data_IF_309442363912
#
_entry.id   IF_309442363912
#
_cell.length_a   1.000
_cell.length_b   1.000
_cell.length_c   1.000
_cell.angle_alpha   90.00
_cell.angle_beta   90.00
_cell.angle_gamma   90.00
#
_symmetry.space_group_name_H-M   'P 1'
#
loop_
_entity.id
_entity.type
_entity.pdbx_description
1 polymer ?
#
# COMPACT_ATOMS: atom_id res chain seq x y z
N UNK A 1 -21.51 -9.62 -10.03
CA UNK A 1 -20.64 -9.57 -11.73
C UNK A 1 -19.18 -9.03 -11.42
N UNK A 2 -18.79 -8.69 -10.78
CA UNK A 2 -17.01 -8.76 -10.89
C UNK A 2 -16.40 -10.35 -10.29
N UNK A 3 -16.96 -10.73 -9.25
CA UNK A 3 -16.76 -12.29 -8.64
C UNK A 3 -16.41 -13.17 -9.53
N UNK A 4 -17.67 -13.21 -10.76
CA UNK A 4 -17.76 -14.15 -11.55
C UNK A 4 -16.75 -14.14 -12.75
N UNK A 5 -16.13 -12.89 -12.77
CA UNK A 5 -14.81 -12.36 -13.95
C UNK A 5 -13.90 -12.70 -13.12
N UNK A 6 -13.56 -12.00 -12.07
CA UNK A 6 -12.62 -12.56 -11.13
C UNK A 6 -12.11 -14.16 -11.20
N UNK A 7 -13.11 -14.75 -10.82
CA UNK A 7 -12.90 -16.25 -10.71
C UNK A 7 -13.05 -16.71 -11.91
N UNK A 8 -12.69 -16.57 -12.93
CA UNK A 8 -12.82 -17.46 -14.34
C UNK A 8 -11.61 -18.19 -14.43
N UNK A 9 -11.97 -19.40 -14.38
CA UNK A 9 -11.11 -20.51 -14.11
C UNK A 9 -10.03 -20.59 -15.56
N UNK A 10 -9.14 -21.05 -15.56
CA UNK A 10 -7.77 -21.10 -16.27
C UNK A 10 -8.56 -22.20 -17.57
N UNK A 11 -8.54 -22.48 -18.54
CA UNK A 11 -9.11 -23.65 -19.68
C UNK A 11 -8.01 -24.14 -20.70
N UNK A 12 -8.14 -25.44 -20.70
CA UNK A 12 -7.06 -26.13 -21.62
C UNK A 12 -6.14 -26.96 -20.74
N UNK A 13 -5.38 -27.39 -21.33
CA UNK A 13 -3.72 -28.24 -20.79
C UNK A 13 -2.94 -26.58 -20.61
N UNK A 14 -1.78 -26.80 -19.51
CA UNK A 14 -0.62 -26.15 -19.36
C UNK A 14 0.18 -26.60 -20.42
N UNK A 15 1.11 -24.98 -20.72
CA UNK A 15 1.74 -24.82 -22.20
C UNK A 15 1.99 -25.96 -23.63
N UNK A 16 0.41 -25.70 -23.72
CA UNK A 16 -0.56 -25.96 -25.02
C UNK A 16 -1.01 -24.45 -25.70
N UNK A 17 -1.34 -24.75 -27.02
CA UNK A 17 -1.15 -24.09 -27.83
C UNK A 17 -2.80 -23.42 -27.17
N UNK A 18 -3.63 -24.12 -26.47
CA UNK A 18 -5.46 -24.38 -26.53
C UNK A 18 -5.47 -23.53 -24.91
N UNK A 19 -4.41 -23.26 -24.30
CA UNK A 19 -4.33 -22.84 -23.16
C UNK A 19 -4.75 -21.44 -23.18
N UNK A 20 -5.84 -21.26 -22.44
CA UNK A 20 -6.77 -19.78 -21.49
C UNK A 20 -6.64 -19.63 -20.38
N UNK A 21 -5.29 -18.48 -20.24
CA UNK A 21 -5.14 -17.97 -18.70
C UNK A 21 -6.41 -17.38 -17.94
N UNK A 22 -6.98 -18.10 -17.01
CA UNK A 22 -8.19 -17.55 -16.24
C UNK A 22 -6.89 -16.72 -14.94
N UNK A 23 -7.81 -15.79 -14.29
CA UNK A 23 -7.49 -15.09 -13.17
C UNK A 23 -7.14 -15.62 -11.90
N UNK A 24 -8.17 -15.90 -10.87
CA UNK A 24 -7.57 -16.36 -9.89
C UNK A 24 -8.80 -17.83 -9.29
N UNK A 25 -7.95 -18.49 -8.82
CA UNK A 25 -9.42 -19.40 -8.00
C UNK A 25 -9.92 -19.03 -7.13
N UNK A 26 -10.91 -19.74 -6.60
CA UNK A 26 -11.47 -19.00 -5.58
C UNK A 26 -10.94 -19.59 -4.03
N UNK A 27 -10.14 -20.79 -4.14
CA UNK A 27 -9.13 -20.74 -2.97
C UNK A 27 -8.13 -19.59 -2.67
N UNK A 28 -7.57 -18.82 -4.31
CA UNK A 28 -6.72 -17.79 -4.15
C UNK A 28 -7.33 -16.20 -3.80
N UNK A 29 -8.85 -16.22 -3.39
CA UNK A 29 -9.25 -15.12 -3.27
C UNK A 29 -8.94 -15.26 -1.50
N UNK A 30 -8.03 -14.74 -1.26
CA UNK A 30 -7.36 -13.75 0.33
C UNK A 30 -8.58 -12.94 0.82
N UNK A 31 -8.40 -12.89 2.36
CA UNK A 31 -9.07 -12.01 3.17
C UNK A 31 -9.34 -10.43 3.07
N UNK A 32 -8.03 -10.11 2.04
CA UNK A 32 -7.87 -8.89 1.72
C UNK A 32 -8.50 -8.56 0.42
N UNK A 33 -9.11 -9.51 -0.64
CA UNK A 33 -9.21 -8.63 -1.80
C UNK A 33 -11.28 -8.66 -0.99
N UNK A 34 -11.65 -9.60 -0.16
CA UNK A 34 -12.96 -9.87 0.48
C UNK A 34 -12.97 -8.03 1.06
N UNK A 35 -12.15 -7.82 2.01
CA UNK A 35 -12.38 -6.58 2.20
C UNK A 35 -12.50 -5.72 1.52
N UNK A 36 -11.33 -5.32 0.34
CA UNK A 36 -11.41 -4.20 -0.38
C UNK A 36 -12.73 -4.62 -0.87
N UNK A 37 -13.68 -5.41 -1.61
CA UNK A 37 -14.91 -5.08 -2.30
C UNK A 37 -15.91 -4.93 -1.63
N UNK A 38 -15.99 -5.72 -0.44
CA UNK A 38 -17.10 -5.12 0.33
C UNK A 38 -17.28 -4.53 1.47
N UNK A 39 -16.09 -3.95 1.73
CA UNK A 39 -15.78 -2.88 2.90
C UNK A 39 -15.55 -1.16 2.56
N UNK A 40 -14.46 -1.32 1.36
CA UNK A 40 -14.30 -0.36 1.16
C UNK A 40 -15.03 0.82 0.77
N UNK A 41 -16.63 0.37 0.18
CA UNK A 41 -17.36 1.37 0.31
C UNK A 41 -17.93 1.92 1.14
N UNK A 42 -18.19 1.20 2.28
CA UNK A 42 -18.36 1.82 3.76
C UNK A 42 -18.29 2.50 3.99
N UNK A 43 -16.41 2.08 4.22
CA UNK A 43 -15.36 3.03 4.32
C UNK A 43 -15.28 4.46 3.95
N UNK A 44 -15.04 4.49 2.57
CA UNK A 44 -15.65 5.88 2.29
C UNK A 44 -16.73 6.91 1.98
N UNK A 45 -17.51 5.85 2.31
CA UNK A 45 -19.06 6.48 2.33
C UNK A 45 -18.83 7.38 4.33
N UNK A 46 -18.27 6.39 4.89
CA UNK A 46 -17.61 7.37 6.69
C UNK A 46 -17.32 8.43 6.38
N UNK A 47 -15.87 8.49 5.38
CA UNK A 47 -14.76 8.89 5.11
C UNK A 47 -14.68 10.23 4.12
N UNK A 48 -16.45 9.99 3.74
CA UNK A 48 -16.42 11.07 2.41
C UNK A 48 -15.50 12.48 2.81
N UNK A 49 -16.04 13.21 4.16
CA UNK A 49 -15.17 14.65 4.18
C UNK A 49 -14.14 14.93 4.03
N UNK A 50 -13.24 13.80 3.61
CA UNK A 50 -11.87 13.59 2.83
C UNK A 50 -11.43 13.72 1.66
N UNK A 51 -12.81 13.36 1.06
CA UNK A 51 -12.77 12.96 -0.55
C UNK A 51 -11.45 11.86 -0.62
N UNK A 52 -12.12 11.52 -1.95
CA UNK A 52 -10.94 10.23 -2.64
C UNK A 52 -9.13 10.51 -2.63
N UNK A 53 -9.12 12.03 -2.70
CA UNK A 53 -7.57 12.42 -3.23
C UNK A 53 -7.00 12.19 -1.42
N UNK A 54 -7.23 11.99 -0.56
CA UNK A 54 -6.80 11.90 0.88
C UNK A 54 -6.47 10.30 1.03
N UNK A 55 -6.92 9.22 -0.11
CA UNK A 55 -6.56 8.09 -0.09
C UNK A 55 -5.59 7.44 -0.61
N UNK A 56 -4.23 6.57 -0.22
CA UNK A 56 -3.40 6.40 -0.99
C UNK A 56 -3.61 4.83 -1.15
N UNK A 57 -2.76 4.38 -2.39
CA UNK A 57 -3.20 2.77 -2.92
C UNK A 57 -1.65 2.34 -3.40
N UNK A 58 -0.87 1.80 -2.84
CA UNK A 58 -0.01 1.11 -3.44
C UNK A 58 0.10 -0.40 -3.38
N UNK A 59 0.41 -1.30 -4.73
CA UNK A 59 0.74 -2.31 -4.04
C UNK A 59 1.56 -3.02 -3.09
N UNK A 60 1.26 -3.80 -2.32
CA UNK A 60 1.61 -4.30 -1.02
C UNK A 60 2.96 -4.85 -0.68
N UNK A 61 3.57 -5.51 -2.00
CA UNK A 61 4.84 -5.93 -1.98
C UNK A 61 5.89 -4.29 -2.09
N UNK A 62 5.59 -3.39 -2.79
CA UNK A 62 5.81 -2.39 -2.88
C UNK A 62 6.62 -1.60 -1.30
N UNK A 63 4.96 -1.11 -1.39
CA UNK A 63 5.00 -0.49 0.40
C UNK A 63 6.10 -1.15 1.50
N UNK A 64 5.65 -2.89 0.88
CA UNK A 64 7.07 -3.53 2.12
C UNK A 64 8.39 -3.38 1.89
N UNK A 65 8.66 -3.19 0.86
CA UNK A 65 9.76 -3.04 0.04
C UNK A 65 10.80 -1.47 0.73
N UNK A 66 9.66 -0.56 0.38
CA UNK A 66 9.82 1.18 0.85
C UNK A 66 10.09 0.70 1.93
N UNK A 67 9.29 0.06 2.74
CA UNK A 67 9.26 0.26 4.61
C UNK A 67 10.43 -0.06 4.88
N UNK A 68 10.27 -1.75 4.48
CA UNK A 68 11.82 -2.23 4.85
C UNK A 68 13.16 -1.81 4.42
N UNK A 69 13.00 -1.36 3.45
CA UNK A 69 14.27 -0.12 2.65
C UNK A 69 14.52 1.39 2.94
N UNK A 70 13.39 2.05 4.11
CA UNK A 70 13.63 2.99 4.55
C UNK A 70 13.98 2.99 6.09
N UNK A 71 13.30 2.21 6.75
CA UNK A 71 13.19 2.07 8.28
C UNK A 71 13.77 0.97 8.55
N UNK A 72 13.58 -0.18 8.08
CA UNK A 72 14.70 -1.07 8.86
C UNK A 72 16.06 -1.51 8.60
N UNK A 73 15.83 -1.37 7.12
CA UNK A 73 17.56 -0.82 6.66
C UNK A 73 18.54 0.15 7.39
N UNK A 74 18.14 1.25 7.80
CA UNK A 74 18.94 2.21 8.24
C UNK A 74 18.83 2.23 9.94
N UNK A 75 17.69 1.77 10.49
CA UNK A 75 17.94 1.68 12.07
C UNK A 75 17.66 0.60 12.62
N UNK A 76 18.06 -0.16 13.75
CA UNK A 76 18.14 -1.16 14.71
C UNK A 76 16.19 -1.32 15.01
N UNK A 77 15.89 -2.21 14.60
CA UNK A 77 14.51 -2.77 14.67
C UNK A 77 13.92 -2.44 15.88
N UNK A 78 14.54 -1.89 17.03
CA UNK A 78 14.24 -1.45 18.25
C UNK A 78 14.20 -0.01 18.26
N UNK A 79 14.49 1.01 17.14
CA UNK A 79 14.72 2.26 16.85
C UNK A 79 15.94 3.02 17.97
N UNK A 80 16.54 2.48 17.64
CA UNK A 80 18.23 3.04 18.48
C UNK A 80 18.23 2.94 19.65
N UNK A 81 19.58 3.16 19.96
CA UNK A 81 19.92 3.69 21.70
C UNK A 81 19.48 4.95 21.91
N UNK A 82 18.83 5.56 23.13
CA UNK A 82 18.49 6.88 23.31
C UNK A 82 17.47 6.76 24.25
N UNK A 83 17.11 8.17 24.41
CA UNK A 83 15.92 8.73 25.16
C UNK A 83 14.31 8.95 24.14
N UNK A 84 14.99 8.95 23.02
CA UNK A 84 14.17 9.43 21.62
C UNK A 84 13.53 8.23 20.45
N UNK A 85 13.49 6.89 21.80
CA UNK A 85 13.40 5.73 21.27
C UNK A 85 11.57 5.89 20.32
N UNK A 86 12.15 5.63 19.09
CA UNK A 86 10.46 6.03 18.77
C UNK A 86 10.41 4.35 17.88
N UNK A 87 9.41 3.43 17.92
CA UNK A 87 9.06 2.62 17.21
C UNK A 87 8.97 2.48 15.87
N UNK A 88 9.13 1.65 15.21
CA UNK A 88 9.65 1.31 13.38
C UNK A 88 8.44 1.94 13.25
N UNK A 89 6.77 1.39 13.72
CA UNK A 89 5.83 1.70 13.26
C UNK A 89 5.49 3.34 13.89
N UNK A 90 5.80 3.84 14.41
CA UNK A 90 5.69 5.03 14.91
C UNK A 90 6.08 6.49 14.03
N UNK A 91 7.67 5.94 13.32
CA UNK A 91 8.37 6.19 12.38
C UNK A 91 7.91 6.25 11.18
N UNK A 92 6.65 5.06 10.54
CA UNK A 92 6.16 5.26 9.44
C UNK A 92 5.29 5.51 9.59
N UNK A 93 4.28 6.10 10.48
CA UNK A 93 3.32 6.62 10.70
C UNK A 93 3.57 8.09 10.38
N UNK A 94 4.38 8.79 11.12
CA UNK A 94 4.97 10.31 11.32
C UNK A 94 5.19 10.65 9.66
N UNK A 95 6.16 9.86 8.89
CA UNK A 95 6.85 9.68 7.55
C UNK A 95 5.34 9.80 6.57
N UNK A 96 4.52 8.89 6.56
CA UNK A 96 3.23 8.84 5.86
C UNK A 96 2.59 10.22 5.90
N UNK A 97 2.26 10.08 7.62
CA UNK A 97 1.13 11.43 7.41
C UNK A 97 1.87 12.76 6.85
N UNK A 98 3.42 13.11 7.38
CA UNK A 98 4.18 14.25 6.68
C UNK A 98 3.60 14.51 5.00
N UNK A 99 4.30 13.18 4.28
CA UNK A 99 4.30 13.04 3.24
C UNK A 99 3.07 13.34 2.35
N UNK A 100 1.40 13.08 3.27
CA UNK A 100 0.13 13.12 2.89
C UNK A 100 -0.02 14.20 3.41
N UNK A 101 0.21 15.13 4.13
CA UNK A 101 0.36 16.88 4.76
C UNK A 101 1.00 17.51 3.58
N UNK A 102 2.35 16.86 2.72
CA UNK A 102 2.81 18.15 1.92
C UNK A 102 2.16 17.71 0.27
N UNK A 103 1.72 16.69 -0.02
CA UNK A 103 1.18 16.46 -1.01
C UNK A 103 -0.48 16.56 -1.08
N UNK A 104 -0.86 16.89 -0.13
CA UNK A 104 -2.20 17.83 -0.07
C UNK A 104 -2.25 18.95 -0.21
N UNK A 105 -1.15 20.07 0.73
CA UNK A 105 -1.27 21.25 0.71
C UNK A 105 -0.46 21.65 -0.75
N UNK A 106 -0.07 21.03 -1.44
CA UNK A 106 0.82 21.59 -2.50
C UNK A 106 1.47 23.00 -2.54
N UNK A 107 2.50 22.83 -1.88
CA UNK A 107 3.59 24.42 -1.91
C UNK A 107 4.04 24.13 -3.37
N UNK A 108 3.43 24.85 -4.13
CA UNK A 108 4.57 25.50 -5.24
C UNK A 108 5.44 26.64 -4.45
N UNK A 109 6.46 25.91 -4.70
CA UNK A 109 7.60 26.10 -4.35
C UNK A 109 8.50 25.65 -3.66
N UNK A 110 9.13 24.30 -3.78
CA UNK A 110 10.32 23.78 -3.22
C UNK A 110 11.64 24.06 -4.11
N UNK A 111 12.33 25.10 -3.77
CA UNK A 111 13.60 24.83 -4.33
C UNK A 111 14.56 23.46 -3.89
N UNK A 112 14.95 22.70 -5.00
CA UNK A 112 15.83 21.56 -4.74
C UNK A 112 16.55 21.66 -3.48
N UNK A 113 16.66 20.45 -2.94
CA UNK A 113 17.69 20.09 -2.14
C UNK A 113 17.86 20.70 -0.73
N UNK A 114 17.46 19.12 -0.13
CA UNK A 114 17.63 18.98 0.80
C UNK A 114 19.01 17.84 1.05
N UNK A 115 19.66 17.83 1.04
CA UNK A 115 20.42 16.47 1.06
C UNK A 115 20.90 16.46 2.67
N UNK A 116 20.03 15.47 3.16
CA UNK A 116 20.58 15.12 4.35
C UNK A 116 22.07 14.10 4.16
N UNK A 117 23.19 15.13 5.12
CA UNK A 117 24.24 14.87 5.45
C UNK A 117 24.22 14.33 6.47
N UNK A 118 24.81 12.96 6.36
CA UNK A 118 25.19 11.95 7.47
C UNK A 118 26.56 12.39 8.15
#
# INVERSE_FOLDING_TARGET
MWLKIFLTPSTGTPNSDNFVQGLYRPSDVTPYIHVLVFHIHEFMERHKKWGLKSFSCAPVENKNHQHVTQFFRKTLRDGGNGTNRKSAILQILEFENRKLYYNCNNFHNIPNTIKLQI
#
